data_IF_652747004121
#
_entry.id   IF_652747004121
#
_cell.length_a   1.000
_cell.length_b   1.000
_cell.length_c   1.000
_cell.angle_alpha   90.00
_cell.angle_beta   90.00
_cell.angle_gamma   90.00
#
_symmetry.space_group_name_H-M   'P 1'
#
loop_
_entity.id
_entity.type
_entity.pdbx_description
1 polymer ?
#
# COMPACT_ATOMS: atom_id res chain seq x y z
N UNK A 1 1.31 19.19 44.54
CA UNK A 1 1.22 17.70 43.78
C UNK A 1 0.46 18.03 42.45
N UNK A 2 0.52 17.74 41.70
CA UNK A 2 -0.59 17.91 40.30
C UNK A 2 -1.27 16.31 40.47
N UNK A 3 -1.89 16.21 40.67
CA UNK A 3 -2.85 14.62 40.25
C UNK A 3 -2.53 14.28 39.10
N UNK A 4 -1.98 13.97 38.25
CA UNK A 4 -2.27 13.02 36.90
C UNK A 4 -3.33 12.12 36.73
N UNK A 5 -4.49 12.68 36.64
CA UNK A 5 -5.38 11.98 36.28
C UNK A 5 -5.54 11.37 34.94
N UNK A 6 -5.40 9.82 35.31
CA UNK A 6 -4.74 8.88 34.23
C UNK A 6 -6.08 9.31 33.07
N UNK A 7 -6.63 9.71 32.05
CA UNK A 7 -7.84 9.90 31.41
C UNK A 7 -8.01 8.19 30.76
N UNK A 8 -9.18 8.16 31.13
CA UNK A 8 -9.28 6.67 30.66
C UNK A 8 -9.09 6.50 29.09
N UNK A 9 -9.03 5.44 28.39
CA UNK A 9 -9.61 6.15 27.19
C UNK A 9 -11.25 5.14 26.79
N UNK A 10 -11.59 6.39 26.15
CA UNK A 10 -13.00 6.05 25.52
C UNK A 10 -13.36 4.41 25.09
N UNK A 11 -14.66 4.14 25.21
CA UNK A 11 -15.06 3.00 24.60
C UNK A 11 -15.91 3.38 23.67
N UNK A 12 -15.95 2.48 22.38
CA UNK A 12 -17.40 2.87 21.46
C UNK A 12 -18.27 2.26 22.18
N UNK A 13 -19.16 2.79 21.53
CA UNK A 13 -21.04 2.89 21.66
C UNK A 13 -21.53 1.24 21.36
N UNK A 14 -22.18 0.58 21.98
CA UNK A 14 -22.44 -0.83 21.18
C UNK A 14 -24.16 -0.76 21.10
N UNK A 15 -24.91 -1.05 19.31
CA UNK A 15 -25.82 -0.99 19.28
C UNK A 15 -26.83 -2.01 19.89
N UNK A 16 -27.87 -2.24 19.71
CA UNK A 16 -28.95 -3.23 20.48
C UNK A 16 -28.81 -4.80 19.92
N UNK A 17 -27.63 -4.82 18.79
CA UNK A 17 -27.13 -6.23 18.84
C UNK A 17 -25.88 -6.24 19.32
N UNK A 18 -25.54 -5.38 20.53
CA UNK A 18 -24.08 -5.58 20.92
C UNK A 18 -22.63 -5.09 19.78
N UNK A 19 -23.07 -4.71 18.76
CA UNK A 19 -21.81 -4.51 17.49
C UNK A 19 -21.84 -2.88 18.38
N UNK A 20 -20.19 -2.49 18.19
CA UNK A 20 -19.52 -1.54 18.12
C UNK A 20 -20.30 -0.68 16.97
N UNK A 21 -19.74 0.70 17.14
CA UNK A 21 -20.15 1.73 15.91
C UNK A 21 -19.81 2.71 16.12
N UNK A 22 -19.15 3.40 14.90
CA UNK A 22 -18.37 5.12 15.37
C UNK A 22 -19.63 6.07 15.01
N UNK A 23 -19.27 6.58 16.60
CA UNK A 23 -19.96 7.86 16.84
C UNK A 23 -19.29 9.35 16.23
N UNK A 24 -19.78 10.46 16.60
CA UNK A 24 -18.97 11.51 16.29
C UNK A 24 -18.61 11.92 17.94
N UNK A 25 -19.14 11.44 18.69
CA UNK A 25 -19.11 11.84 20.06
C UNK A 25 -18.14 11.45 20.38
N UNK A 26 -17.88 9.62 20.21
CA UNK A 26 -16.50 9.08 20.59
C UNK A 26 -15.33 9.34 19.86
N UNK A 27 -15.40 9.47 18.52
CA UNK A 27 -14.51 10.41 17.49
C UNK A 27 -13.89 11.51 18.52
N UNK A 28 -14.71 12.53 18.57
CA UNK A 28 -13.98 13.39 18.89
C UNK A 28 -13.75 13.40 20.59
N UNK A 29 -14.48 12.33 21.84
CA UNK A 29 -13.14 12.20 22.80
C UNK A 29 -12.38 11.58 22.58
N UNK A 30 -12.65 10.28 21.60
CA UNK A 30 -10.91 9.26 21.46
C UNK A 30 -9.92 10.70 20.66
N UNK A 31 -9.79 11.68 20.05
CA UNK A 31 -9.31 12.41 19.45
C UNK A 31 -8.65 13.51 20.61
N UNK A 32 -9.29 13.67 21.31
CA UNK A 32 -8.83 14.28 23.13
C UNK A 32 -7.95 13.63 23.74
N UNK A 33 -8.43 12.24 24.06
CA UNK A 33 -7.28 11.45 24.76
C UNK A 33 -5.92 11.49 24.55
N UNK A 34 -6.40 11.51 22.54
CA UNK A 34 -5.08 11.39 22.05
C UNK A 34 -4.04 13.08 21.76
N UNK A 35 -4.88 14.09 22.30
CA UNK A 35 -3.51 14.87 22.32
C UNK A 35 -4.71 16.12 21.19
N UNK A 36 -5.57 15.78 20.71
CA UNK A 36 -6.27 16.59 19.38
C UNK A 36 -7.48 16.84 19.98
N UNK A 37 -8.30 17.48 19.58
CA UNK A 37 -9.08 18.35 19.65
C UNK A 37 -10.89 17.74 19.81
N UNK A 38 -11.57 18.68 20.79
CA UNK A 38 -12.91 18.33 20.86
C UNK A 38 -13.93 18.29 19.40
N UNK A 39 -13.38 19.17 18.91
CA UNK A 39 -13.94 19.58 17.59
C UNK A 39 -13.63 18.89 16.59
N UNK A 40 -14.27 18.25 15.52
CA UNK A 40 -14.01 17.23 14.33
C UNK A 40 -13.50 17.77 13.15
N UNK A 41 -13.51 19.04 13.16
CA UNK A 41 -13.14 19.81 12.11
C UNK A 41 -11.68 20.29 12.01
N UNK A 42 -10.94 20.39 13.37
CA UNK A 42 -9.45 20.72 13.63
C UNK A 42 -8.81 19.57 14.07
N UNK A 43 -9.19 18.12 13.94
CA UNK A 43 -8.44 17.16 13.86
C UNK A 43 -7.88 17.11 12.48
N UNK A 44 -6.53 16.30 12.71
CA UNK A 44 -6.09 15.89 10.84
C UNK A 44 -5.52 14.32 11.15
N UNK A 45 -5.51 14.19 12.19
CA UNK A 45 -5.80 12.50 12.40
C UNK A 45 -6.69 11.69 13.29
N UNK A 46 -6.94 10.64 12.98
CA UNK A 46 -8.49 9.70 13.73
C UNK A 46 -8.06 8.21 13.57
N UNK A 47 -7.43 8.22 14.66
CA UNK A 47 -7.38 6.54 14.84
C UNK A 47 -8.51 5.24 15.64
N UNK A 48 -8.55 4.72 14.70
CA UNK A 48 -10.11 3.74 14.94
C UNK A 48 -9.92 2.22 14.82
N UNK A 49 -8.49 2.08 14.54
CA UNK A 49 -8.06 0.62 14.60
C UNK A 49 -8.08 -0.16 16.09
N UNK A 50 -8.18 -1.37 15.66
CA UNK A 50 -8.51 -2.65 17.00
C UNK A 50 -9.81 -2.16 17.63
N UNK A 51 -11.14 -1.68 17.06
CA UNK A 51 -12.15 -1.29 17.56
C UNK A 51 -13.36 -2.11 17.42
N UNK A 52 -12.66 -2.97 16.32
CA UNK A 52 -14.42 -4.07 15.99
C UNK A 52 -15.29 -3.73 15.83
N UNK A 53 -15.43 -2.56 14.51
CA UNK A 53 -16.31 -1.80 14.17
C UNK A 53 -16.14 -2.60 12.43
N UNK A 54 -17.72 -2.78 12.75
CA UNK A 54 -18.45 -3.14 11.10
C UNK A 54 -18.39 -2.40 9.70
N UNK A 55 -18.53 -0.93 10.35
CA UNK A 55 -18.76 0.05 9.36
C UNK A 55 -18.36 1.10 9.47
N UNK A 56 -18.49 1.73 8.50
CA UNK A 56 -17.39 3.17 8.76
C UNK A 56 -18.69 4.37 8.19
N UNK A 57 -18.97 4.98 9.48
CA UNK A 57 -19.96 6.05 9.24
C UNK A 57 -19.65 7.08 10.15
N UNK A 58 -20.74 8.11 10.11
CA UNK A 58 -20.69 9.40 11.03
C UNK A 58 -19.06 9.96 11.03
N UNK A 59 -18.43 10.12 10.22
CA UNK A 59 -16.89 10.73 10.01
C UNK A 59 -17.22 12.00 9.02
N UNK A 60 -18.51 12.86 8.41
CA UNK A 60 -18.90 14.13 7.99
C UNK A 60 -18.45 15.03 8.28
N UNK A 61 -18.10 15.66 9.51
CA UNK A 61 -17.65 16.76 10.21
C UNK A 61 -16.31 16.64 10.15
N UNK A 62 -15.48 15.32 10.02
CA UNK A 62 -14.18 15.53 10.26
C UNK A 62 -13.49 15.80 8.64
N UNK A 63 -13.99 17.28 8.06
CA UNK A 63 -13.75 17.49 7.14
C UNK A 63 -12.03 18.12 6.33
N UNK A 64 -11.11 18.25 7.12
CA UNK A 64 -9.86 18.60 7.59
C UNK A 64 -8.92 17.22 7.57
N UNK A 65 -9.55 16.17 7.97
CA UNK A 65 -8.42 15.07 8.14
C UNK A 65 -7.77 14.74 7.13
N UNK A 66 -6.76 14.61 7.54
CA UNK A 66 -5.38 13.85 6.60
C UNK A 66 -5.01 12.01 6.69
N UNK A 67 -5.19 11.89 8.03
CA UNK A 67 -5.35 10.26 7.96
C UNK A 67 -6.02 9.56 8.64
N UNK A 68 -6.12 8.89 8.57
CA UNK A 68 -7.24 7.66 8.90
C UNK A 68 -6.69 6.39 8.96
N UNK A 69 -6.31 5.61 10.78
CA UNK A 69 -6.93 4.50 10.51
C UNK A 69 -7.56 3.73 11.13
N UNK A 70 -8.23 2.44 10.34
CA UNK A 70 -9.27 1.76 10.19
C UNK A 70 -8.77 0.26 10.42
N UNK A 71 -7.43 -0.07 10.35
CA UNK A 71 -6.99 -1.22 10.28
C UNK A 71 -7.53 -2.28 11.68
N UNK A 72 -7.43 -3.53 11.38
CA UNK A 72 -8.00 -4.35 12.41
C UNK A 72 -9.35 -4.47 12.68
N UNK A 73 -10.43 -3.83 11.88
CA UNK A 73 -11.52 -4.17 11.92
C UNK A 73 -12.18 -5.30 11.70
N UNK A 74 -13.52 -5.21 11.17
CA UNK A 74 -14.58 -6.05 10.66
C UNK A 74 -15.28 -5.33 9.49
N UNK A 75 -14.78 -4.30 8.98
CA UNK A 75 -15.38 -3.67 8.22
C UNK A 75 -15.50 -4.49 6.48
N UNK A 76 -16.52 -4.67 5.84
CA UNK A 76 -17.06 -5.28 5.03
C UNK A 76 -16.89 -4.21 3.27
N UNK A 77 -17.52 -2.83 3.94
CA UNK A 77 -17.75 -2.54 2.89
C UNK A 77 -16.76 -0.63 3.08
N UNK A 78 -16.42 -0.44 1.87
CA UNK A 78 -15.59 1.35 2.01
C UNK A 78 -16.84 2.42 1.80
N UNK A 79 -16.96 2.92 2.76
CA UNK A 79 -18.18 3.87 2.38
C UNK A 79 -18.02 4.84 4.06
N UNK A 80 -18.87 5.73 3.41
CA UNK A 80 -19.34 6.73 4.79
C UNK A 80 -17.72 7.98 4.67
N UNK A 81 -16.70 8.29 3.30
CA UNK A 81 -15.69 9.11 3.21
C UNK A 81 -15.79 9.70 2.48
N UNK A 82 -17.42 9.95 1.95
CA UNK A 82 -17.50 11.31 0.93
C UNK A 82 -16.96 12.73 1.26
N UNK A 83 -16.71 12.90 2.48
CA UNK A 83 -16.61 14.20 3.26
C UNK A 83 -15.48 14.20 3.25
N UNK A 84 -14.29 13.43 3.17
CA UNK A 84 -12.72 13.43 3.72
C UNK A 84 -11.94 13.76 2.41
N UNK A 85 -12.02 14.95 2.13
CA UNK A 85 -11.54 15.18 0.48
C UNK A 85 -9.98 15.94 0.84
N UNK A 86 -9.99 15.70 2.22
CA UNK A 86 -8.31 16.20 1.97
C UNK A 86 -7.94 15.35 2.72
N UNK A 87 -8.33 13.62 2.42
CA UNK A 87 -7.20 12.54 3.29
C UNK A 87 -6.34 12.17 2.37
N UNK A 88 -5.13 11.99 2.63
CA UNK A 88 -3.95 12.09 2.37
C UNK A 88 -3.54 10.26 1.95
N UNK A 89 -3.86 9.53 3.75
CA UNK A 89 -3.37 8.12 4.01
C UNK A 89 -5.01 7.69 5.08
N UNK A 90 -4.64 6.73 3.76
CA UNK A 90 -6.32 5.70 4.23
C UNK A 90 -5.76 3.91 5.04
N UNK A 91 -5.70 3.98 6.07
CA UNK A 91 -5.70 2.61 6.52
C UNK A 91 -6.75 1.55 7.14
N UNK A 92 -6.78 0.19 5.95
CA UNK A 92 -7.95 -0.75 6.04
C UNK A 92 -7.19 -1.59 6.09
N UNK A 93 -5.95 -2.04 6.51
CA UNK A 93 -5.68 -3.68 6.46
C UNK A 93 -6.27 -4.06 7.28
N UNK A 94 -6.15 -6.00 7.11
CA UNK A 94 -6.70 -6.66 8.18
C UNK A 94 -8.44 -6.29 8.37
N UNK A 95 -8.74 -5.98 7.00
CA UNK A 95 -10.83 -5.97 6.97
C UNK A 95 -10.95 -6.71 6.89
N UNK A 96 -12.26 -7.30 5.90
CA UNK A 96 -13.33 -7.98 5.32
C UNK A 96 -13.76 -7.47 4.06
N UNK A 97 -13.18 -6.22 3.97
CA UNK A 97 -13.19 -5.58 2.05
C UNK A 97 -13.06 -6.58 1.13
N UNK A 98 -13.87 -6.59 0.21
CA UNK A 98 -13.90 -7.95 -0.62
C UNK A 98 -14.09 -6.69 -1.84
N UNK A 99 -14.47 -5.11 -2.35
CA UNK A 99 -14.49 -4.37 -2.97
C UNK A 99 -13.86 -3.23 -3.12
N UNK A 100 -12.90 -2.74 -3.75
CA UNK A 100 -12.45 -1.23 -3.73
C UNK A 100 -13.25 -0.42 -4.83
N UNK A 101 -14.21 0.29 -3.60
CA UNK A 101 -14.89 1.44 -4.42
C UNK A 101 -15.51 2.73 -3.52
N UNK A 102 -16.11 3.46 -3.70
CA UNK A 102 -16.39 4.93 -3.09
C UNK A 102 -15.17 5.89 -2.53
N UNK A 103 -13.93 5.63 -3.44
CA UNK A 103 -12.88 6.19 -3.15
C UNK A 103 -12.81 7.91 -4.06
N UNK A 104 -13.91 8.02 -4.88
CA UNK A 104 -13.34 8.91 -5.91
C UNK A 104 -13.26 10.26 -5.56
N UNK A 105 -14.01 10.58 -4.60
CA UNK A 105 -13.72 11.98 -3.29
C UNK A 105 -12.41 12.05 -2.98
N UNK A 106 -11.70 11.02 -2.41
CA UNK A 106 -10.45 10.84 -1.90
C UNK A 106 -9.17 11.62 -3.02
N UNK A 107 -9.45 12.98 -3.66
CA UNK A 107 -8.54 13.17 -5.19
C UNK A 107 -6.96 13.50 -4.10
N UNK A 108 -6.96 13.72 -3.26
CA UNK A 108 -6.01 13.91 -1.85
C UNK A 108 -4.85 12.47 -1.69
N UNK A 109 -5.15 11.59 -1.72
CA UNK A 109 -5.00 9.84 -1.19
C UNK A 109 -3.50 9.98 -1.68
N UNK A 110 -2.39 10.09 -1.28
CA UNK A 110 -0.98 9.58 -1.16
C UNK A 110 -0.94 7.97 -0.99
N UNK A 111 -1.22 7.51 0.10
CA UNK A 111 -1.27 6.09 0.53
C UNK A 111 -2.61 4.95 0.97
N UNK A 112 -2.45 4.33 0.18
CA UNK A 112 -3.78 3.57 0.37
C UNK A 112 -3.15 2.00 1.06
N UNK A 113 -3.53 1.33 2.14
CA UNK A 113 -3.60 0.66 2.51
C UNK A 113 -4.56 -0.48 2.72
N UNK A 114 -4.80 -1.41 1.70
CA UNK A 114 -5.68 -2.33 1.64
C UNK A 114 -5.34 -3.92 2.32
N UNK A 115 -4.02 -4.45 2.90
CA UNK A 115 -3.51 -5.59 3.01
C UNK A 115 -4.53 -6.20 4.01
N UNK A 116 -4.42 -7.60 3.65
CA UNK A 116 -5.16 -8.42 4.51
C UNK A 116 -6.84 -8.00 4.12
N UNK A 117 -7.17 -8.13 3.16
CA UNK A 117 -8.26 -8.26 3.14
C UNK A 117 -9.25 -9.52 2.19
N UNK A 118 -10.24 -9.09 1.80
CA UNK A 118 -10.71 -10.22 0.76
C UNK A 118 -10.78 -9.46 -0.85
N UNK A 119 -9.95 -9.15 -1.12
CA UNK A 119 -10.26 -8.41 -2.57
C UNK A 119 -9.61 -9.02 -3.79
N UNK A 120 -10.31 -8.91 -4.75
CA UNK A 120 -10.14 -9.81 -6.23
C UNK A 120 -9.69 -9.30 -7.08
N UNK A 121 -10.21 -7.85 -7.49
CA UNK A 121 -9.65 -7.10 -8.59
C UNK A 121 -9.11 -5.61 -7.74
N UNK A 122 -8.64 -5.35 -8.50
CA UNK A 122 -7.32 -3.56 -8.16
C UNK A 122 -9.02 -3.01 -9.48
N UNK A 123 -9.79 -2.25 -8.69
CA UNK A 123 -10.65 -1.35 -9.21
C UNK A 123 -10.60 0.00 -8.34
N UNK A 124 -11.61 0.96 -8.90
CA UNK A 124 -12.12 1.69 -8.36
C UNK A 124 -11.10 3.25 -7.72
N UNK A 125 -10.05 2.97 -8.84
CA UNK A 125 -8.86 3.90 -8.11
C UNK A 125 -8.96 4.94 -8.87
N UNK A 126 -9.38 5.03 -10.52
CA UNK A 126 -9.42 5.89 -11.35
C UNK A 126 -8.90 7.59 -11.23
N UNK A 127 -9.77 8.07 -9.90
CA UNK A 127 -9.99 9.23 -9.45
C UNK A 127 -8.46 10.00 -8.75
N UNK A 128 -8.01 8.44 -8.14
CA UNK A 128 -6.33 8.51 -6.98
C UNK A 128 -5.18 9.32 -7.97
N UNK A 129 -5.23 9.98 -8.92
CA UNK A 129 -4.19 10.94 -9.50
C UNK A 129 -2.97 11.14 -8.39
N UNK A 130 -3.21 11.37 -7.27
CA UNK A 130 -1.81 11.60 -6.39
C UNK A 130 -1.62 10.14 -5.73
N UNK A 131 -2.26 8.94 -5.98
CA UNK A 131 -2.02 7.93 -5.27
C UNK A 131 -0.46 7.30 -5.35
N UNK A 132 0.34 7.53 -4.86
CA UNK A 132 1.98 7.18 -4.60
C UNK A 132 2.42 5.84 -3.94
N UNK A 133 1.66 5.37 -3.11
CA UNK A 133 1.67 4.08 -2.37
C UNK A 133 0.38 3.18 -1.97
N UNK A 134 0.98 2.24 -3.10
CA UNK A 134 -0.21 1.45 -2.48
C UNK A 134 0.11 -0.44 -2.52
N UNK A 135 -0.97 -0.78 -1.34
CA UNK A 135 -0.06 -1.70 -0.44
C UNK A 135 -1.64 -2.84 -0.28
N UNK A 136 -1.79 -4.13 -1.29
CA UNK A 136 -3.06 -4.74 -1.15
C UNK A 136 -1.93 -6.67 -0.99
N UNK A 137 -1.48 -6.59 0.09
CA UNK A 137 -0.31 -7.55 0.07
C UNK A 137 -2.12 -8.63 0.74
N UNK A 138 -1.57 -10.18 1.07
CA UNK A 138 -2.55 -10.92 1.12
C UNK A 138 -4.18 -10.86 1.20
N UNK A 139 -4.12 -10.66 -0.50
CA UNK A 139 -5.80 -10.21 -0.58
C UNK A 139 -5.91 -12.08 -1.64
N UNK A 140 -6.61 -12.07 -2.88
CA UNK A 140 -7.42 -12.73 -3.30
C UNK A 140 -6.62 -12.28 -4.89
N UNK A 141 -6.15 -11.79 -5.64
CA UNK A 141 -5.46 -11.29 -7.25
C UNK A 141 -4.69 -12.18 -7.57
N UNK A 142 -5.68 -12.75 -8.66
CA UNK A 142 -5.22 -14.30 -9.43
C UNK A 142 -4.72 -14.21 -10.55
N UNK A 143 -5.06 -12.70 -11.74
CA UNK A 143 -4.92 -12.91 -12.84
C UNK A 143 -3.91 -11.35 -13.45
N UNK A 144 -3.74 -11.25 -14.33
CA UNK A 144 -3.36 -9.76 -14.78
C UNK A 144 -4.33 -8.89 -14.75
N UNK A 145 -5.46 -9.30 -15.20
CA UNK A 145 -6.50 -8.36 -15.57
C UNK A 145 -7.10 -7.81 -13.70
N UNK A 146 -6.96 -8.73 -13.00
CA UNK A 146 -7.15 -8.48 -11.63
C UNK A 146 -6.38 -7.03 -10.91
N UNK A 147 -4.94 -7.34 -11.82
CA UNK A 147 -3.90 -6.08 -11.25
C UNK A 147 -3.86 -4.93 -11.88
N UNK A 148 -4.80 -5.10 -13.20
CA UNK A 148 -4.63 -3.45 -14.17
C UNK A 148 -5.09 -2.56 -13.80
N UNK A 149 -5.98 -2.21 -12.77
CA UNK A 149 -6.42 -1.12 -12.27
C UNK A 149 -5.49 0.00 -11.74
N UNK A 150 -4.51 -0.82 -11.42
CA UNK A 150 -3.07 0.32 -11.04
C UNK A 150 -2.65 1.37 -12.39
N UNK A 151 -2.74 1.10 -13.77
CA UNK A 151 -2.37 1.66 -14.61
C UNK A 151 -3.06 3.01 -14.81
N UNK A 152 -4.37 3.14 -13.90
CA UNK A 152 -5.07 4.48 -13.51
C UNK A 152 -4.07 5.25 -12.67
N UNK A 153 -3.19 4.85 -11.80
CA UNK A 153 -2.75 5.79 -10.59
C UNK A 153 -1.06 6.08 -11.42
N UNK A 154 -1.19 7.11 -12.23
CA UNK A 154 -0.07 7.31 -12.95
C UNK A 154 1.36 8.20 -11.94
N UNK A 155 0.94 8.43 -10.75
CA UNK A 155 1.88 8.49 -9.91
C UNK A 155 2.32 7.59 -9.05
N UNK A 156 2.00 6.12 -9.13
CA UNK A 156 2.72 5.42 -8.40
C UNK A 156 4.26 5.01 -8.43
N UNK A 157 4.46 4.81 -7.16
CA UNK A 157 6.13 4.77 -7.05
C UNK A 157 6.04 3.55 -6.21
N UNK A 158 5.56 3.19 -5.41
CA UNK A 158 5.14 2.13 -4.67
C UNK A 158 3.94 0.79 -5.28
N UNK A 159 4.08 -0.52 -5.21
CA UNK A 159 3.08 -1.34 -5.01
C UNK A 159 3.19 -2.44 -4.36
N UNK A 160 2.53 -2.98 -3.20
CA UNK A 160 2.48 -4.42 -2.65
C UNK A 160 1.78 -5.30 -3.58
N UNK A 161 1.55 -6.19 -3.93
CA UNK A 161 1.36 -7.65 -4.40
C UNK A 161 1.55 -8.42 -3.77
N UNK A 162 2.54 -8.46 -2.92
CA UNK A 162 2.64 -10.03 -2.18
C UNK A 162 1.75 -10.99 -1.87
N UNK A 163 2.37 -11.98 -1.75
CA UNK A 163 0.76 -13.53 -0.86
C UNK A 163 -0.31 -13.26 -1.66
N UNK A 164 -0.57 -12.49 -3.15
CA UNK A 164 -1.78 -13.15 -3.09
C UNK A 164 -2.01 -14.47 -3.88
N UNK A 165 -2.39 -14.65 -5.13
CA UNK A 165 -3.06 -16.13 -5.38
C UNK A 165 -2.45 -15.90 -7.28
N UNK A 166 -1.42 -15.39 -7.76
CA UNK A 166 -1.30 -14.66 -9.36
C UNK A 166 -0.83 -15.70 -9.92
N UNK A 167 -1.40 -16.60 -10.50
CA UNK A 167 -0.68 -17.74 -11.16
C UNK A 167 -0.96 -18.42 -12.72
N UNK A 168 -0.98 -16.78 -13.20
CA UNK A 168 -0.80 -16.67 -14.76
C UNK A 168 0.59 -16.52 -15.34
N UNK A 169 0.69 -16.64 -16.72
CA UNK A 169 1.92 -16.26 -17.02
C UNK A 169 2.35 -14.72 -16.31
N UNK A 170 3.71 -14.85 -15.89
CA UNK A 170 4.31 -13.76 -15.07
C UNK A 170 4.49 -12.52 -16.23
N UNK A 171 5.38 -13.07 -17.53
CA UNK A 171 5.08 -12.17 -18.42
C UNK A 171 3.85 -11.32 -18.45
N UNK A 172 2.98 -11.75 -18.80
CA UNK A 172 1.46 -10.91 -18.54
C UNK A 172 1.24 -10.04 -17.36
N UNK A 173 1.86 -10.35 -16.39
CA UNK A 173 1.74 -9.23 -14.77
C UNK A 173 3.38 -8.60 -15.77
N UNK A 174 4.07 -8.61 -15.90
CA UNK A 174 5.28 -7.99 -15.53
C UNK A 174 5.22 -6.77 -16.49
N UNK A 175 4.13 -7.20 -18.06
CA UNK A 175 3.62 -5.84 -19.24
C UNK A 175 3.23 -4.96 -18.55
N UNK A 176 2.33 -5.53 -17.81
CA UNK A 176 1.48 -4.33 -16.95
C UNK A 176 2.01 -3.62 -15.80
N UNK A 177 3.56 -4.10 -15.41
CA UNK A 177 3.78 -3.17 -14.57
C UNK A 177 4.95 -2.12 -15.49
N UNK A 178 5.79 -2.79 -16.52
CA UNK A 178 6.64 -2.20 -17.60
C UNK A 178 5.62 -0.90 -17.73
N UNK A 179 4.79 -0.59 -18.09
CA UNK A 179 3.76 0.42 -18.30
C UNK A 179 3.45 1.72 -17.59
N UNK A 180 4.19 1.28 -16.40
CA UNK A 180 3.94 2.22 -14.93
C UNK A 180 5.18 3.45 -15.14
N UNK A 181 5.02 4.25 -15.05
CA UNK A 181 6.09 5.07 -15.55
C UNK A 181 7.05 5.65 -14.30
N UNK A 182 6.49 5.67 -13.17
CA UNK A 182 6.83 5.96 -11.61
C UNK A 182 6.79 5.00 -10.94
N UNK A 183 7.17 3.57 -11.20
CA UNK A 183 6.91 2.69 -10.45
C UNK A 183 8.52 2.27 -9.98
N UNK A 184 8.83 2.45 -8.41
CA UNK A 184 10.50 2.49 -8.06
C UNK A 184 10.12 1.23 -6.96
N UNK A 185 9.59 1.01 -6.43
CA UNK A 185 9.77 -0.32 -5.46
C UNK A 185 8.37 -1.02 -5.71
N UNK A 186 8.61 -2.41 -5.52
CA UNK A 186 7.69 -3.04 -5.69
C UNK A 186 7.93 -4.59 -4.96
N UNK A 187 6.68 -5.19 -4.28
CA UNK A 187 6.65 -6.23 -3.75
C UNK A 187 5.85 -7.40 -4.43
N UNK A 188 6.41 -8.52 -4.70
CA UNK A 188 5.61 -9.64 -5.52
C UNK A 188 5.91 -10.96 -5.00
N UNK A 189 6.81 -11.09 -3.65
CA UNK A 189 6.83 -12.46 -3.16
C UNK A 189 5.60 -12.86 -2.93
N UNK A 190 5.47 -14.49 -2.76
CA UNK A 190 4.24 -15.03 -2.14
C UNK A 190 3.22 -15.57 -3.00
N UNK A 191 3.05 -15.17 -4.93
CA UNK A 191 2.73 -15.34 -5.24
C UNK A 191 2.91 -16.62 -6.27
N UNK A 192 2.01 -17.44 -6.96
CA UNK A 192 2.29 -18.56 -6.88
C UNK A 192 3.11 -18.88 -8.72
N UNK A 193 3.20 -18.00 -9.73
CA UNK A 193 3.57 -17.32 -10.90
C UNK A 193 5.24 -17.28 -11.07
N UNK A 194 5.78 -17.03 -9.60
CA UNK A 194 7.02 -16.75 -9.47
C UNK A 194 7.97 -17.50 -9.51
N UNK A 195 7.55 -19.07 -9.49
CA UNK A 195 7.96 -20.41 -9.55
C UNK A 195 8.30 -20.37 -11.30
N UNK A 196 7.84 -19.99 -12.06
CA UNK A 196 7.86 -19.80 -13.53
C UNK A 196 8.74 -18.52 -14.24
N UNK A 197 9.34 -17.80 -13.11
CA UNK A 197 10.12 -16.71 -13.21
C UNK A 197 11.70 -17.58 -13.64
N UNK A 198 12.29 -17.42 -14.45
CA UNK A 198 13.88 -18.04 -14.32
C UNK A 198 14.53 -16.32 -14.01
N UNK A 199 15.72 -16.95 -12.99
CA UNK A 199 16.69 -16.17 -12.41
C UNK A 199 15.31 -14.61 -11.83
N UNK A 200 14.48 -15.25 -11.17
CA UNK A 200 13.77 -14.02 -10.49
C UNK A 200 13.95 -12.25 -10.59
N UNK A 201 14.88 -12.43 -9.60
CA UNK A 201 15.16 -10.80 -9.28
C UNK A 201 15.78 -10.27 -11.01
N UNK A 202 16.26 -11.34 -11.26
CA UNK A 202 17.16 -10.65 -13.36
C UNK A 202 16.43 -10.04 -13.83
N UNK A 203 15.33 -11.00 -13.81
CA UNK A 203 14.53 -11.01 -15.50
C UNK A 203 13.41 -9.69 -14.31
N UNK A 204 13.27 -9.30 -13.30
CA UNK A 204 12.23 -8.08 -12.99
C UNK A 204 12.97 -6.80 -13.22
N UNK A 205 14.45 -6.78 -12.51
CA UNK A 205 14.79 -5.67 -12.68
C UNK A 205 15.67 -5.48 -13.58
N UNK A 206 15.80 -5.89 -14.79
CA UNK A 206 16.13 -5.82 -16.33
C UNK A 206 14.88 -5.39 -16.87
N UNK A 207 13.10 -5.60 -16.97
CA UNK A 207 12.16 -5.78 -17.62
C UNK A 207 11.89 -4.60 -16.46
N UNK A 208 11.75 -4.16 -15.41
CA UNK A 208 11.37 -2.99 -14.75
C UNK A 208 12.58 -2.11 -14.18
N UNK A 209 13.03 -1.03 -15.78
CA UNK A 209 14.29 -0.21 -15.19
C UNK A 209 14.08 0.55 -14.49
N UNK A 210 13.22 1.29 -13.65
CA UNK A 210 12.79 1.85 -12.90
C UNK A 210 13.41 1.72 -11.14
N UNK A 211 12.97 0.37 -11.04
CA UNK A 211 12.93 0.00 -9.83
C UNK A 211 14.36 0.36 -9.17
N UNK A 212 14.07 0.71 -7.61
CA UNK A 212 15.24 1.13 -6.83
C UNK A 212 14.96 -0.27 -5.50
N UNK A 213 14.07 -0.61 -5.33
CA UNK A 213 13.62 -1.58 -4.29
C UNK A 213 12.51 -2.91 -4.98
N UNK A 214 13.26 -3.93 -4.69
CA UNK A 214 12.60 -5.29 -5.54
C UNK A 214 12.43 -6.19 -4.09
N UNK A 215 11.55 -6.29 -3.44
CA UNK A 215 10.93 -7.44 -2.24
C UNK A 215 11.49 -7.13 -1.04
N UNK A 216 12.88 -7.44 -0.87
CA UNK A 216 13.24 -7.13 0.40
C UNK A 216 15.01 -6.86 0.30
N UNK A 217 15.21 -6.30 -0.99
CA UNK A 217 16.71 -5.51 -1.37
C UNK A 217 16.18 -4.43 -2.20
N UNK A 218 17.08 -3.44 -1.89
CA UNK A 218 17.60 -2.58 -3.16
C UNK A 218 17.96 -3.15 -4.42
N UNK A 219 17.73 -2.15 -5.31
CA UNK A 219 18.01 -2.76 -6.75
C UNK A 219 19.72 -1.89 -7.28
N UNK A 220 21.04 -2.03 -7.05
CA UNK A 220 21.72 -1.27 -6.96
C UNK A 220 22.04 -1.51 -8.94
N UNK A 221 23.06 -0.27 -9.05
CA UNK A 221 23.25 -0.69 -10.96
C UNK A 221 24.29 -1.64 -11.24
N UNK A 222 25.38 -2.02 -9.84
CA UNK A 222 26.42 -3.23 -9.99
C UNK A 222 25.17 -4.77 -9.96
N UNK A 223 23.75 -4.56 -9.54
CA UNK A 223 22.66 -5.83 -10.00
C UNK A 223 22.34 -5.73 -11.48
N UNK A 224 22.04 -4.66 -12.10
CA UNK A 224 21.49 -4.51 -13.36
C UNK A 224 22.76 -4.42 -14.21
N UNK A 225 23.74 -4.32 -14.52
CA UNK A 225 25.32 -4.65 -15.08
C UNK A 225 25.55 -6.48 -15.26
N UNK A 226 25.25 -6.52 -13.71
CA UNK A 226 25.33 -8.31 -13.39
C UNK A 226 24.17 -8.95 -14.13
N UNK A 227 22.92 -8.61 -14.22
CA UNK A 227 21.95 -9.18 -14.91
C UNK A 227 21.86 -9.17 -16.41
N UNK A 228 22.45 -8.07 -16.77
CA UNK A 228 22.49 -8.21 -18.59
C UNK A 228 23.86 -9.19 -18.74
N UNK A 229 24.95 -8.99 -17.97
CA UNK A 229 25.77 -9.79 -18.56
C UNK A 229 25.74 -11.27 -18.54
N UNK A 230 24.90 -11.59 -17.22
CA UNK A 230 24.45 -12.88 -17.29
C UNK A 230 23.66 -13.65 -18.15
N UNK A 231 23.12 -12.62 -19.13
CA UNK A 231 22.06 -12.62 -19.99
C UNK A 231 22.83 -13.11 -21.76
N UNK A 232 24.17 -12.65 -21.82
CA UNK A 232 24.82 -12.30 -22.10
C UNK A 232 25.72 -13.97 -22.71
N UNK A 233 26.20 -14.21 -21.63
CA UNK A 233 26.84 -15.15 -21.47
C UNK A 233 27.32 -16.21 -20.16
N UNK A 234 26.04 -16.60 -18.89
CA UNK A 234 25.75 -16.85 -18.45
C UNK A 234 26.78 -16.11 -16.94
N UNK A 235 27.02 -16.93 -15.93
CA UNK A 235 27.72 -16.92 -14.45
C UNK A 235 28.88 -15.79 -14.39
N UNK A 236 29.65 -16.59 -15.46
CA UNK A 236 30.90 -16.00 -15.63
C UNK A 236 31.07 -14.88 -15.80
N UNK A 237 30.50 -14.37 -17.01
CA UNK A 237 29.98 -12.77 -17.47
C UNK A 237 30.01 -12.31 -16.16
N UNK A 238 28.97 -12.54 -15.82
CA UNK A 238 28.07 -11.54 -14.27
C UNK A 238 29.20 -11.71 -13.85
N UNK A 239 29.91 -12.48 -13.12
CA UNK A 239 30.73 -11.81 -11.91
C UNK A 239 31.95 -11.14 -12.58
N UNK A 240 32.62 -11.42 -13.82
CA UNK A 240 33.13 -10.03 -14.53
C UNK A 240 33.33 -9.14 -14.68
N UNK A 241 31.43 -9.11 -14.90
CA UNK A 241 30.95 -7.65 -15.12
C UNK A 241 31.07 -6.73 -13.83
N UNK A 242 30.61 -7.76 -12.75
CA UNK A 242 30.44 -7.47 -11.17
C UNK A 242 32.13 -6.78 -10.68
N UNK A 243 32.78 -7.13 -11.04
CA UNK A 243 34.45 -7.31 -10.37
C UNK A 243 34.68 -6.10 -11.14
N UNK A 244 34.53 -5.77 -12.74
CA UNK A 244 34.85 -4.84 -13.46
C UNK A 244 34.45 -3.27 -13.04
N UNK A 245 32.89 -3.33 -12.58
CA UNK A 245 31.88 -2.14 -11.65
C UNK A 245 32.47 -1.94 -10.80
N UNK A 246 33.12 -2.43 -9.72
CA UNK A 246 33.87 -2.51 -8.72
C UNK A 246 35.01 -1.91 -8.86
N UNK A 247 35.92 -2.03 -9.26
CA UNK A 247 37.13 -1.88 -9.91
C UNK A 247 37.13 -0.73 -10.16
N UNK A 248 36.29 -0.35 -11.34
CA UNK A 248 36.10 1.25 -11.66
C UNK A 248 35.25 2.46 -10.80
N UNK A 249 34.30 1.84 -10.28
CA UNK A 249 33.74 2.61 -8.84
C UNK A 249 35.20 2.94 -7.65
N UNK A 250 36.10 1.74 -7.27
CA UNK A 250 36.48 2.11 -6.15
C UNK A 250 38.08 3.70 -6.66
N UNK A 251 37.97 3.61 -8.18
CA UNK A 251 38.61 4.51 -8.58
C UNK A 251 38.81 5.80 -8.74
N UNK A 252 37.10 5.88 -8.91
CA UNK A 252 36.45 7.48 -8.87
C UNK A 252 36.29 7.95 -7.55
N UNK A 253 35.80 6.83 -6.46
CA UNK A 253 35.77 7.30 -5.45
C UNK A 253 37.04 8.07 -4.49
N UNK A 254 38.33 7.66 -4.97
CA UNK A 254 39.92 7.81 -4.94
C UNK A 254 40.42 9.25 -5.38
N UNK A 255 39.66 9.84 -6.03
CA UNK A 255 39.62 10.96 -6.76
C UNK A 255 39.02 11.97 -6.70
#
# INVERSE_FOLDING_TARGET
MSAYSYKQKPEPEKNEKGLRYITEKYCCKLCEYNGGYEYPHLNNNLYLHFQGFHKIENLDNFINLRVLYLESNLIEKIEGLEKLVSLSCLYLQNNYISKIENLDCLQSLVILNLSGNKIHTIEGLTNLIKLENFYIEKNYLQTQEDIRGVLNCPSLTLLDIQNNQIDENPDSVLNILERMPNLKVFYFKGNDCIKYIKNYRRTIILKLRRLTYLDDRPVKEEDRIGAKAYLEGGYKKEVEAREKYRNESEKTNKN
#
